data_IF_431259446658
#
_entry.id   IF_431259446658
#
_cell.length_a   1.000
_cell.length_b   1.000
_cell.length_c   1.000
_cell.angle_alpha   90.00
_cell.angle_beta   90.00
_cell.angle_gamma   90.00
#
_symmetry.space_group_name_H-M   'P 1'
#
loop_
_entity.id
_entity.type
_entity.pdbx_description
1 polymer ?
#
# COMPACT_ATOMS: atom_id res chain seq x y z
N UNK A 1 17.30 -16.65 0.78
CA UNK A 1 17.31 -15.72 -0.17
C UNK A 1 16.18 -15.48 -0.68
N UNK A 2 15.47 -16.81 -1.51
CA UNK A 2 13.66 -16.60 -1.90
C UNK A 2 13.21 -16.65 -1.14
N UNK A 3 13.17 -16.61 0.29
CA UNK A 3 12.45 -16.92 1.21
C UNK A 3 12.07 -15.29 1.34
N UNK A 4 13.35 -14.64 1.45
CA UNK A 4 13.13 -13.13 1.92
C UNK A 4 12.45 -12.21 0.63
N UNK A 5 13.19 -12.78 -0.74
CA UNK A 5 12.61 -12.01 -1.78
C UNK A 5 10.57 -11.89 -2.10
N UNK A 6 10.34 -13.11 -1.73
CA UNK A 6 9.06 -13.50 -1.34
C UNK A 6 8.04 -13.35 0.03
N UNK A 7 8.88 -12.25 0.84
CA UNK A 7 8.05 -12.20 2.23
C UNK A 7 6.88 -10.86 2.46
N UNK A 8 5.94 -11.65 3.24
CA UNK A 8 5.06 -11.16 3.29
C UNK A 8 3.61 -11.28 2.06
N UNK A 9 3.76 -12.92 1.71
CA UNK A 9 2.61 -13.30 0.78
C UNK A 9 2.79 -12.48 -0.59
N UNK A 10 4.30 -11.87 -1.54
CA UNK A 10 4.27 -11.39 -2.45
C UNK A 10 4.16 -12.48 -3.61
N UNK A 11 4.05 -13.79 -3.38
CA UNK A 11 3.42 -14.61 -5.04
C UNK A 11 2.27 -14.54 -5.35
N UNK A 12 1.06 -14.69 -3.68
CA UNK A 12 -0.28 -14.45 -4.08
C UNK A 12 -1.00 -12.52 -4.41
N UNK A 13 0.03 -11.78 -3.91
CA UNK A 13 -0.20 -10.41 -4.06
C UNK A 13 0.03 -10.35 -5.64
N UNK A 14 1.08 -10.99 -6.18
CA UNK A 14 1.83 -10.88 -7.68
C UNK A 14 0.73 -11.19 -8.40
N UNK A 15 0.27 -12.72 -7.90
CA UNK A 15 -1.32 -13.15 -8.98
C UNK A 15 -2.32 -12.77 -8.73
N UNK A 16 -3.10 -12.17 -7.82
CA UNK A 16 -4.04 -11.14 -7.40
C UNK A 16 -4.15 -9.75 -7.93
N UNK A 17 -2.81 -9.40 -7.98
CA UNK A 17 -2.67 -7.78 -8.31
C UNK A 17 -2.65 -8.18 -10.12
N UNK A 18 -2.26 -8.95 -10.99
CA UNK A 18 -2.27 -9.52 -12.38
C UNK A 18 -3.60 -10.00 -12.50
N UNK A 19 -4.02 -10.43 -11.65
CA UNK A 19 -5.64 -10.61 -12.14
C UNK A 19 -6.35 -9.95 -12.34
N UNK A 20 -6.43 -9.07 -10.97
CA UNK A 20 -6.86 -7.46 -11.20
C UNK A 20 -6.79 -6.40 -12.06
N UNK A 21 -5.47 -6.23 -12.50
CA UNK A 21 -5.52 -5.40 -13.84
C UNK A 21 -5.97 -5.93 -15.00
N UNK A 22 -5.96 -7.50 -15.23
CA UNK A 22 -6.36 -8.57 -16.34
C UNK A 22 -8.25 -7.95 -16.69
N UNK A 23 -8.89 -7.87 -15.30
CA UNK A 23 -9.94 -7.41 -15.19
C UNK A 23 -10.33 -6.21 -15.52
N UNK A 24 -9.73 -4.86 -15.06
CA UNK A 24 -9.75 -3.44 -15.25
C UNK A 24 -9.71 -3.20 -16.84
N UNK A 25 -8.88 -4.07 -17.56
CA UNK A 25 -8.58 -4.28 -18.99
C UNK A 25 -10.19 -4.87 -19.58
N UNK A 26 -10.35 -6.04 -19.00
CA UNK A 26 -11.53 -6.28 -20.02
C UNK A 26 -12.53 -5.49 -20.00
N UNK A 27 -13.34 -4.97 -19.03
CA UNK A 27 -14.07 -4.26 -18.52
C UNK A 27 -13.85 -2.84 -18.92
N UNK A 28 -12.55 -2.04 -19.77
CA UNK A 28 -12.60 -1.32 -20.43
C UNK A 28 -13.03 -1.57 -21.79
N UNK A 29 -13.24 -2.84 -22.16
CA UNK A 29 -13.59 -3.11 -24.18
C UNK A 29 -14.33 -4.20 -23.91
N UNK A 30 -15.51 -3.51 -23.33
CA UNK A 30 -17.19 -4.94 -22.91
C UNK A 30 -17.81 -4.68 -24.09
N UNK A 31 -17.92 -3.19 -24.88
CA UNK A 31 -18.79 -3.13 -26.01
C UNK A 31 -17.96 -3.78 -27.76
N UNK A 32 -16.50 -3.41 -27.36
CA UNK A 32 -15.72 -3.86 -28.59
C UNK A 32 -15.57 -5.44 -28.41
N UNK A 33 -16.10 -5.98 -27.38
CA UNK A 33 -15.74 -7.50 -27.60
C UNK A 33 -17.01 -8.39 -27.14
N UNK A 34 -18.26 -7.64 -27.26
CA UNK A 34 -19.39 -8.29 -26.92
C UNK A 34 -19.36 -8.95 -25.79
N UNK A 35 -18.80 -8.43 -24.50
CA UNK A 35 -18.85 -9.05 -23.62
C UNK A 35 -19.96 -8.49 -22.33
N UNK A 36 -20.89 -9.09 -21.97
CA UNK A 36 -22.06 -8.54 -21.01
C UNK A 36 -21.27 -8.34 -19.63
N UNK A 37 -20.46 -9.51 -19.20
CA UNK A 37 -20.12 -9.21 -17.41
C UNK A 37 -18.70 -9.80 -17.11
N UNK A 38 -17.85 -9.13 -16.82
CA UNK A 38 -16.38 -9.61 -16.86
C UNK A 38 -16.34 -9.94 -14.84
N UNK A 39 -16.34 -10.91 -15.02
CA UNK A 39 -16.62 -11.81 -13.34
C UNK A 39 -15.30 -12.01 -12.57
N UNK A 40 -14.89 -11.60 -11.72
CA UNK A 40 -13.58 -12.06 -11.37
C UNK A 40 -13.97 -13.37 -10.11
N UNK A 41 -12.95 -14.53 -10.16
CA UNK A 41 -13.82 -15.58 -9.05
C UNK A 41 -13.15 -15.72 -8.11
N UNK A 42 -14.06 -16.40 -7.01
CA UNK A 42 -13.36 -16.40 -5.45
C UNK A 42 -12.36 -17.70 -5.34
N UNK A 43 -11.25 -17.31 -5.61
CA UNK A 43 -10.52 -18.40 -5.96
C UNK A 43 -9.78 -18.79 -4.07
N UNK A 44 -9.47 -19.76 -4.07
CA UNK A 44 -8.71 -20.19 -2.62
C UNK A 44 -7.28 -19.79 -2.80
N UNK A 45 -7.10 -19.16 -1.35
CA UNK A 45 -5.82 -18.01 -1.12
C UNK A 45 -4.69 -18.82 -1.87
N UNK A 46 -4.63 -20.03 -1.51
CA UNK A 46 -3.01 -20.84 -2.06
C UNK A 46 -3.13 -21.25 -3.35
N UNK A 47 -4.38 -21.24 -4.27
CA UNK A 47 -4.29 -21.19 -5.63
C UNK A 47 -2.75 -21.02 -6.67
N UNK A 48 -2.52 -19.66 -6.14
CA UNK A 48 -1.62 -18.91 -7.06
C UNK A 48 -0.19 -19.93 -6.94
N UNK A 49 -0.02 -20.78 -6.14
CA UNK A 49 1.15 -21.83 -5.70
C UNK A 49 0.80 -22.97 -5.78
N UNK A 50 -0.60 -23.67 -6.08
CA UNK A 50 -0.61 -24.81 -6.56
C UNK A 50 -0.27 -25.51 -7.99
N UNK A 51 0.84 -25.71 -8.12
CA UNK A 51 0.96 -26.45 -9.54
C UNK A 51 0.66 -27.70 -9.87
N UNK A 52 -0.46 -28.51 -9.29
CA UNK A 52 -0.45 -29.70 -9.80
C UNK A 52 -2.21 -29.89 -9.89
N UNK A 53 -3.48 -29.02 -9.90
CA UNK A 53 -4.35 -28.37 -9.93
C UNK A 53 -4.86 -26.98 -10.38
N UNK A 54 -5.64 -26.49 -11.16
CA UNK A 54 -6.49 -25.26 -11.38
C UNK A 54 -8.04 -24.75 -11.21
N UNK A 55 -8.16 -23.88 -11.03
CA UNK A 55 -9.61 -23.59 -11.58
C UNK A 55 -9.54 -22.25 -12.07
N UNK A 56 -10.60 -21.27 -12.59
CA UNK A 56 -10.34 -20.11 -13.57
C UNK A 56 -10.29 -18.77 -12.66
N UNK A 57 -9.60 -17.94 -12.88
CA UNK A 57 -9.13 -16.83 -11.77
C UNK A 57 -10.46 -15.39 -12.80
N UNK A 58 -10.83 -15.26 -13.58
CA UNK A 58 -11.56 -14.29 -14.45
C UNK A 58 -12.52 -15.15 -15.54
N UNK A 59 -13.94 -15.22 -15.26
CA UNK A 59 -14.81 -15.71 -16.23
C UNK A 59 -16.16 -14.56 -17.21
N UNK A 60 -15.97 -14.38 -18.51
CA UNK A 60 -16.44 -13.66 -19.25
C UNK A 60 -17.59 -14.01 -19.86
N UNK A 61 -18.63 -13.43 -19.82
CA UNK A 61 -20.25 -13.74 -20.31
C UNK A 61 -19.94 -13.07 -21.63
N UNK A 62 -20.42 -13.35 -22.80
CA UNK A 62 -20.66 -13.13 -24.09
C UNK A 62 -21.90 -12.51 -23.81
N UNK A 63 -22.27 -11.34 -24.77
CA UNK A 63 -23.72 -10.62 -24.64
C UNK A 63 -24.55 -11.45 -26.03
N UNK A 64 -24.32 -12.61 -26.55
CA UNK A 64 -24.74 -13.71 -27.67
C UNK A 64 -23.93 -14.93 -27.57
N UNK A 65 -22.77 -14.93 -28.33
CA UNK A 65 -22.50 -16.10 -28.71
C UNK A 65 -20.83 -15.40 -29.00
N UNK A 66 -19.58 -15.92 -28.76
CA UNK A 66 -18.44 -16.00 -29.20
C UNK A 66 -17.87 -17.06 -30.41
N UNK A 67 -17.78 -16.93 -31.87
CA UNK A 67 -16.78 -18.26 -32.53
C UNK A 67 -15.73 -17.85 -31.70
N UNK A 68 -15.34 -19.37 -31.69
CA UNK A 68 -13.81 -19.51 -31.09
C UNK A 68 -13.23 -20.15 -31.58
N UNK A 69 -11.28 -19.67 -31.66
CA UNK A 69 -10.53 -20.71 -32.47
C UNK A 69 -10.15 -21.98 -31.65
N UNK A 70 -9.58 -22.90 -32.74
CA UNK A 70 -8.79 -24.22 -31.66
C UNK A 70 -7.55 -23.29 -30.89
N UNK A 71 -7.24 -24.12 -29.69
CA UNK A 71 -6.39 -23.72 -28.97
C UNK A 71 -5.14 -23.30 -29.61
N UNK A 72 -4.53 -22.55 -29.68
CA UNK A 72 -3.11 -21.56 -30.18
C UNK A 72 -2.35 -20.48 -29.29
N UNK A 73 -0.92 -20.50 -29.73
CA UNK A 73 -0.51 -19.94 -28.35
C UNK A 73 -0.73 -18.14 -29.02
N UNK A 74 -0.02 -17.34 -27.75
CA UNK A 74 -0.01 -15.82 -27.75
C UNK A 74 -0.10 -15.05 -29.56
N UNK A 75 1.32 -15.93 -29.61
CA UNK A 75 2.31 -15.00 -30.74
C UNK A 75 1.82 -15.69 -31.60
N UNK A 76 0.58 -16.43 -32.15
CA UNK A 76 0.06 -17.12 -33.34
C UNK A 76 -0.80 -16.37 -33.94
N UNK A 77 -0.66 -16.02 -35.43
CA UNK A 77 -1.03 -15.12 -36.36
C UNK A 77 -2.19 -15.42 -36.84
N UNK A 78 -2.34 -16.77 -37.69
CA UNK A 78 -3.45 -17.40 -38.02
C UNK A 78 -4.68 -18.02 -37.26
N UNK A 79 -5.39 -17.61 -36.41
CA UNK A 79 -6.69 -18.77 -35.91
C UNK A 79 -7.81 -18.17 -36.74
N UNK A 80 -8.16 -20.07 -37.07
CA UNK A 80 -9.29 -20.02 -37.96
C UNK A 80 -10.91 -19.88 -36.48
N UNK A 81 -11.92 -18.95 -36.68
CA UNK A 81 -12.70 -19.12 -35.83
C UNK A 81 -13.99 -20.06 -36.13
N UNK A 82 -13.75 -21.20 -36.36
CA UNK A 82 -14.76 -22.14 -36.87
C UNK A 82 -14.59 -23.46 -35.70
N UNK A 83 -13.50 -23.44 -34.86
CA UNK A 83 -13.95 -25.07 -33.59
C UNK A 83 -15.11 -24.83 -33.24
N UNK A 84 -15.84 -24.14 -32.62
CA UNK A 84 -16.68 -23.83 -31.70
C UNK A 84 -17.57 -22.83 -31.19
N UNK A 85 -18.72 -22.65 -31.04
CA UNK A 85 -19.53 -21.09 -29.89
C UNK A 85 -19.42 -21.13 -28.77
N UNK A 86 -19.33 -20.57 -27.79
CA UNK A 86 -19.17 -19.97 -26.76
C UNK A 86 -20.13 -19.29 -26.17
N UNK A 87 -20.52 -19.29 -24.86
CA UNK A 87 -21.01 -18.21 -24.08
C UNK A 87 -20.11 -17.53 -22.69
N UNK A 88 -19.20 -18.55 -22.56
CA UNK A 88 -18.66 -18.66 -21.38
C UNK A 88 -17.40 -18.51 -21.23
N UNK A 89 -16.25 -17.56 -21.08
CA UNK A 89 -14.61 -17.67 -21.70
C UNK A 89 -13.96 -17.64 -20.04
N UNK A 90 -13.31 -18.17 -19.95
CA UNK A 90 -12.33 -18.24 -18.55
C UNK A 90 -11.01 -17.57 -18.47
N UNK A 91 -10.30 -16.94 -18.18
CA UNK A 91 -8.70 -17.38 -17.77
C UNK A 91 -8.17 -17.82 -16.68
N UNK A 92 -7.62 -18.12 -16.98
CA UNK A 92 -6.36 -18.88 -15.98
C UNK A 92 -5.29 -18.44 -15.51
N UNK A 93 -4.41 -17.02 -14.72
CA UNK A 93 -2.73 -17.05 -14.72
C UNK A 93 -2.41 -17.71 -14.24
N UNK A 94 -0.88 -18.12 -14.67
CA UNK A 94 -0.26 -19.07 -13.59
C UNK A 94 1.51 -18.58 -13.39
N UNK A 95 2.11 -18.19 -12.16
CA UNK A 95 2.73 -18.02 -11.88
C UNK A 95 3.70 -18.84 -12.10
N UNK A 96 5.02 -18.88 -12.42
CA UNK A 96 6.20 -19.33 -12.52
C UNK A 96 7.28 -19.19 -11.83
N UNK A 97 8.68 -19.84 -11.36
CA UNK A 97 10.11 -19.51 -11.15
C UNK A 97 10.52 -20.41 -12.13
N UNK A 98 11.36 -19.96 -13.38
CA UNK A 98 11.97 -21.00 -13.74
C UNK A 98 13.43 -21.26 -13.71
N UNK A 99 14.13 -21.67 -13.73
CA UNK A 99 15.57 -22.51 -13.80
C UNK A 99 16.27 -21.99 -15.27
N UNK A 100 17.19 -22.63 -15.37
CA UNK A 100 18.46 -22.51 -16.25
C UNK A 100 17.69 -23.73 -17.11
N UNK A 101 17.37 -24.67 -16.97
CA UNK A 101 17.25 -25.77 -17.80
C UNK A 101 15.29 -25.58 -18.27
N UNK A 102 14.68 -24.99 -17.44
CA UNK A 102 13.20 -24.98 -17.57
C UNK A 102 12.89 -23.25 -17.79
N UNK A 103 12.96 -22.79 -19.03
CA UNK A 103 12.35 -21.50 -18.71
C UNK A 103 11.88 -20.74 -19.84
N UNK A 104 11.65 -21.89 -21.18
CA UNK A 104 10.44 -21.67 -21.95
C UNK A 104 9.41 -21.26 -21.52
N UNK A 105 8.81 -20.26 -21.57
CA UNK A 105 7.38 -20.15 -21.10
C UNK A 105 5.91 -20.33 -22.24
N UNK A 106 6.16 -20.39 -23.57
CA UNK A 106 5.20 -20.85 -24.27
C UNK A 106 5.29 -22.15 -23.99
N UNK A 107 6.42 -23.33 -23.90
CA UNK A 107 6.22 -24.90 -24.01
C UNK A 107 5.53 -24.88 -22.88
N UNK A 108 5.66 -24.35 -21.22
CA UNK A 108 4.95 -24.35 -20.24
C UNK A 108 3.29 -24.21 -20.24
N UNK A 109 3.27 -23.13 -20.67
CA UNK A 109 1.44 -22.67 -20.76
C UNK A 109 0.95 -23.24 -21.57
N UNK A 110 1.71 -24.28 -22.86
CA UNK A 110 0.78 -25.32 -23.79
C UNK A 110 0.57 -26.28 -22.75
N UNK A 111 1.82 -26.43 -22.07
CA UNK A 111 1.52 -28.16 -21.32
C UNK A 111 0.65 -28.15 -19.86
N UNK A 112 0.49 -26.70 -19.62
CA UNK A 112 -0.27 -26.83 -18.01
C UNK A 112 -1.41 -26.54 -18.82
N UNK A 113 -1.88 -26.12 -19.60
CA UNK A 113 -3.06 -26.07 -20.42
C UNK A 113 -3.99 -27.48 -20.90
N UNK A 114 -2.74 -28.17 -21.29
CA UNK A 114 -3.97 -29.37 -21.97
C UNK A 114 -3.33 -30.12 -20.42
N UNK A 115 -2.72 -29.96 -19.50
CA UNK A 115 -2.86 -30.99 -18.22
C UNK A 115 -4.31 -30.47 -17.40
N UNK A 116 -4.14 -28.97 -17.20
CA UNK A 116 -5.49 -29.00 -16.20
C UNK A 116 -6.71 -29.03 -17.40
N UNK A 117 -6.89 -28.98 -18.74
CA UNK A 117 -8.13 -29.35 -19.27
C UNK A 117 -8.50 -30.59 -19.51
N UNK A 118 -7.30 -31.73 -19.44
CA UNK A 118 -8.10 -33.07 -19.49
C UNK A 118 -7.79 -33.51 -18.34
N UNK A 119 -7.14 -33.51 -17.06
CA UNK A 119 -7.40 -33.93 -15.79
C UNK A 119 -8.75 -33.69 -15.00
N UNK A 120 -8.81 -34.45 -14.38
CA UNK A 120 -10.35 -34.59 -13.83
C UNK A 120 -10.15 -34.06 -12.54
N UNK A 121 -9.56 -33.34 -11.93
CA UNK A 121 -8.56 -32.51 -10.61
C UNK A 121 -8.94 -31.12 -11.06
N UNK A 122 -8.65 -30.62 -12.24
CA UNK A 122 -8.86 -29.16 -12.42
C UNK A 122 -10.52 -29.01 -12.93
N UNK A 123 -11.07 -27.71 -12.52
CA UNK A 123 -12.92 -27.92 -12.74
C UNK A 123 -12.80 -26.40 -13.66
N UNK A 124 -13.05 -26.42 -14.78
CA UNK A 124 -13.20 -25.16 -15.31
C UNK A 124 -14.88 -24.54 -16.17
N UNK A 125 -14.96 -23.51 -15.77
CA UNK A 125 -16.80 -23.34 -16.40
C UNK A 125 -17.31 -23.73 -17.69
N UNK A 126 -16.42 -23.79 -18.62
CA UNK A 126 -16.53 -24.19 -19.52
C UNK A 126 -15.07 -24.32 -20.66
N UNK A 127 -15.56 -25.24 -21.69
CA UNK A 127 -13.99 -25.85 -22.24
C UNK A 127 -13.35 -24.93 -23.08
N UNK A 128 -13.61 -23.97 -23.15
CA UNK A 128 -13.22 -22.75 -23.84
C UNK A 128 -12.56 -21.45 -22.65
N UNK A 129 -11.08 -21.51 -22.99
CA UNK A 129 -10.68 -20.25 -22.59
C UNK A 129 -9.40 -20.22 -22.42
N UNK A 130 -8.38 -19.28 -21.66
CA UNK A 130 -6.90 -19.00 -21.73
C UNK A 130 -5.97 -19.51 -20.77
N UNK A 131 -4.86 -19.80 -20.45
CA UNK A 131 -3.89 -19.91 -19.51
C UNK A 131 -3.14 -19.14 -19.95
N UNK A 132 -2.59 -18.15 -19.30
CA UNK A 132 -1.28 -17.15 -19.17
C UNK A 132 -0.57 -16.97 -18.04
N UNK A 133 0.51 -17.58 -18.89
CA UNK A 133 2.00 -18.45 -18.03
C UNK A 133 3.01 -16.87 -17.81
N UNK A 134 3.00 -16.54 -16.59
CA UNK A 134 4.54 -15.83 -16.39
C UNK A 134 5.75 -16.45 -15.55
N UNK A 135 6.52 -15.91 -15.97
CA UNK A 135 8.12 -16.69 -15.61
C UNK A 135 8.82 -15.61 -14.62
N UNK A 136 8.37 -15.51 -13.43
CA UNK A 136 8.98 -14.45 -12.68
C UNK A 136 10.32 -14.28 -12.40
N UNK A 137 11.15 -15.27 -12.99
CA UNK A 137 12.60 -15.61 -12.77
C UNK A 137 13.26 -14.51 -13.87
N UNK A 138 12.97 -14.95 -15.03
CA UNK A 138 13.16 -14.02 -16.39
C UNK A 138 12.25 -13.16 -17.03
N UNK A 139 11.40 -12.81 -16.14
CA UNK A 139 10.26 -11.61 -16.46
C UNK A 139 9.53 -12.01 -17.63
N UNK A 140 8.90 -13.33 -18.22
CA UNK A 140 9.20 -13.79 -19.40
C UNK A 140 7.39 -14.09 -19.38
N UNK A 141 6.77 -13.71 -20.36
CA UNK A 141 4.66 -14.26 -20.07
C UNK A 141 4.69 -15.28 -21.60
N UNK A 142 3.76 -16.06 -21.51
CA UNK A 142 3.02 -16.00 -22.91
C UNK A 142 1.73 -16.87 -22.65
N UNK A 143 0.76 -17.17 -23.24
CA UNK A 143 -0.71 -17.67 -23.04
C UNK A 143 -0.65 -18.06 -24.40
N UNK A 144 -2.01 -19.89 -23.62
CA UNK A 144 -1.90 -20.96 -24.44
C UNK A 144 -3.90 -21.29 -24.25
N UNK A 145 -4.21 -21.14 -25.27
CA UNK A 145 -5.53 -21.46 -25.14
C UNK A 145 -6.26 -20.83 -26.22
N UNK A 146 -7.99 -20.96 -26.26
CA UNK A 146 -9.09 -20.72 -27.46
C UNK A 146 -8.95 -19.42 -27.40
N UNK A 147 -9.14 -18.46 -28.27
CA UNK A 147 -9.24 -17.15 -28.56
C UNK A 147 -10.48 -16.83 -29.34
N UNK A 148 -11.06 -16.00 -29.03
CA UNK A 148 -11.92 -15.62 -29.83
C UNK A 148 -11.52 -14.12 -30.34
N UNK A 149 -12.29 -13.39 -31.64
CA UNK A 149 -12.57 -12.67 -32.18
C UNK A 149 -12.15 -11.16 -31.42
N UNK A 150 -11.17 -10.39 -31.07
CA UNK A 150 -10.16 -9.45 -30.78
C UNK A 150 -9.95 -9.49 -29.32
N UNK A 151 -9.90 -10.90 -28.94
CA UNK A 151 -9.22 -10.94 -27.23
C UNK A 151 -7.77 -11.25 -27.62
N UNK A 152 -7.35 -12.28 -28.65
CA UNK A 152 -5.72 -12.13 -28.33
C UNK A 152 -5.35 -10.79 -28.73
N UNK A 153 -5.45 -9.89 -29.68
CA UNK A 153 -4.59 -8.49 -29.46
C UNK A 153 -4.93 -7.79 -28.21
N UNK A 154 -5.60 -7.96 -27.78
CA UNK A 154 -5.98 -7.30 -26.72
C UNK A 154 -4.75 -7.55 -25.47
N UNK A 155 -4.83 -9.14 -25.32
CA UNK A 155 -4.12 -9.99 -24.06
C UNK A 155 -2.40 -9.33 -24.45
N UNK A 156 -2.33 -9.46 -25.98
CA UNK A 156 -1.35 -8.98 -26.04
C UNK A 156 -0.10 -7.41 -25.46
N UNK A 157 -1.17 -6.71 -25.70
CA UNK A 157 -0.84 -4.99 -25.54
C UNK A 157 -0.96 -5.11 -24.12
N UNK A 158 -1.74 -6.04 -23.04
CA UNK A 158 -2.26 -5.80 -22.01
C UNK A 158 -1.07 -6.11 -21.05
N UNK A 159 -0.50 -7.58 -21.40
CA UNK A 159 0.08 -8.08 -20.89
C UNK A 159 1.01 -7.32 -20.57
N UNK A 160 2.07 -6.72 -22.08
CA UNK A 160 3.35 -6.07 -22.34
C UNK A 160 3.22 -4.72 -21.22
N UNK A 161 1.62 -4.28 -21.28
CA UNK A 161 1.68 -2.92 -20.26
C UNK A 161 2.25 -3.47 -18.69
N UNK A 162 1.37 -4.61 -18.29
CA UNK A 162 1.41 -5.25 -16.93
C UNK A 162 2.66 -5.52 -16.83
N UNK A 163 3.04 -5.96 -17.43
CA UNK A 163 4.51 -6.45 -17.12
C UNK A 163 5.29 -5.70 -17.20
N UNK A 164 5.28 -4.40 -17.54
CA UNK A 164 5.77 -3.14 -17.18
C UNK A 164 6.00 -2.55 -16.29
N UNK A 165 4.52 -2.07 -15.68
CA UNK A 165 4.04 -1.00 -14.95
C UNK A 165 3.43 -1.63 -13.26
N UNK A 166 3.22 -3.05 -13.73
CA UNK A 166 2.73 -4.03 -12.21
C UNK A 166 3.22 -3.51 -11.08
N UNK A 167 2.81 -2.75 -10.36
CA UNK A 167 3.42 -2.31 -9.06
C UNK A 167 3.78 -3.74 -8.20
N UNK A 168 3.26 -4.52 -8.05
CA UNK A 168 3.82 -6.11 -7.58
C UNK A 168 4.95 -6.42 -8.45
N UNK A 169 4.93 -6.91 -9.35
CA UNK A 169 6.08 -6.85 -10.01
C UNK A 169 7.08 -6.41 -9.83
N UNK A 170 7.00 -4.94 -9.93
CA UNK A 170 7.50 -3.90 -9.12
C UNK A 170 8.59 -4.26 -7.96
N UNK A 171 8.05 -4.61 -6.65
CA UNK A 171 7.99 -4.71 -5.58
C UNK A 171 9.19 -5.89 -5.55
N UNK A 172 8.71 -6.75 -6.64
CA UNK A 172 9.57 -8.15 -6.72
C UNK A 172 11.07 -7.68 -7.33
N UNK A 173 11.34 -7.11 -8.74
CA UNK A 173 12.16 -6.56 -9.16
C UNK A 173 13.04 -6.63 -8.40
N UNK A 174 12.57 -5.08 -7.63
CA UNK A 174 13.03 -3.97 -6.43
C UNK A 174 14.17 -5.17 -5.07
N UNK A 175 13.09 -5.97 -4.90
CA UNK A 175 13.60 -6.76 -3.95
C UNK A 175 14.89 -7.90 -4.54
N UNK A 176 14.89 -8.30 -5.96
CA UNK A 176 15.66 -8.54 -6.56
C UNK A 176 16.85 -7.86 -6.41
N UNK A 177 16.55 -7.01 -6.65
CA UNK A 177 17.97 -6.21 -7.00
C UNK A 177 18.67 -5.68 -5.65
N UNK A 178 18.03 -4.95 -4.74
CA UNK A 178 18.32 -5.03 -3.25
C UNK A 178 19.33 -6.72 -2.58
N UNK A 179 18.67 -8.17 -2.73
CA UNK A 179 19.26 -8.70 -2.43
C UNK A 179 20.44 -8.98 -3.32
N UNK A 180 20.77 -8.65 -4.74
CA UNK A 180 21.78 -8.94 -5.49
C UNK A 180 22.81 -7.88 -5.13
N UNK A 181 21.97 -6.80 -4.80
CA UNK A 181 23.19 -5.65 -4.00
C UNK A 181 23.01 -4.73 -5.70
N UNK A 182 22.48 -4.85 -6.50
CA UNK A 182 22.74 -4.29 -7.82
C UNK A 182 21.93 -2.52 -7.63
N UNK A 183 22.51 -1.47 -7.87
CA UNK A 183 22.12 0.34 -7.82
C UNK A 183 21.85 0.55 -9.44
N UNK A 184 20.95 0.68 -10.13
CA UNK A 184 20.52 1.54 -11.37
C UNK A 184 20.45 3.00 -10.78
N UNK A 185 21.00 4.13 -11.21
CA UNK A 185 20.51 5.79 -11.17
C UNK A 185 19.24 5.69 -11.50
N UNK A 186 18.26 4.86 -11.54
CA UNK A 186 16.70 5.08 -12.22
C UNK A 186 16.27 6.18 -11.54
N UNK A 187 15.60 7.62 -12.86
CA UNK A 187 14.96 8.42 -11.80
C UNK A 187 13.84 8.31 -11.04
N UNK A 188 13.97 8.42 -9.62
CA UNK A 188 13.02 7.47 -8.51
C UNK A 188 12.30 9.03 -8.49
N UNK A 189 10.86 9.10 -8.19
CA UNK A 189 10.12 10.15 -7.52
C UNK A 189 11.47 11.20 -5.97
N UNK A 190 10.81 11.96 -6.60
CA UNK A 190 12.09 13.22 -5.79
C UNK A 190 11.16 12.72 -3.81
N UNK A 191 12.33 12.85 -3.37
CA UNK A 191 11.90 13.00 -2.22
C UNK A 191 11.35 14.52 -1.76
N UNK A 192 10.37 14.51 -0.53
CA UNK A 192 9.64 15.52 0.05
C UNK A 192 11.34 16.32 0.95
N UNK A 193 11.77 17.74 0.04
CA UNK A 193 12.76 18.48 0.15
C UNK A 193 12.36 20.00 0.58
N UNK A 194 12.98 20.75 0.59
CA UNK A 194 12.57 22.22 1.09
C UNK A 194 12.21 22.56 -0.09
N UNK A 195 12.53 21.86 -1.15
CA UNK A 195 12.52 22.56 -2.77
C UNK A 195 10.83 22.16 -3.25
N UNK A 196 10.75 21.09 -3.00
CA UNK A 196 9.15 20.66 -3.44
C UNK A 196 7.86 20.48 -1.94
N UNK A 197 8.80 21.27 -1.09
CA UNK A 197 7.41 21.61 0.27
C UNK A 197 6.39 22.58 0.30
N UNK A 198 6.39 23.06 -0.98
CA UNK A 198 5.21 23.92 -0.91
C UNK A 198 3.74 22.60 -2.11
N UNK A 199 4.20 21.83 -2.37
CA UNK A 199 3.50 20.48 -2.88
C UNK A 199 2.03 19.68 -1.89
N UNK A 200 2.90 20.01 -0.76
CA UNK A 200 2.08 19.71 0.52
C UNK A 200 0.89 20.41 0.51
N UNK A 201 0.79 21.50 -0.27
CA UNK A 201 -0.32 22.20 -0.02
C UNK A 201 -1.81 22.35 -1.56
N UNK A 202 -1.37 21.39 -2.35
CA UNK A 202 -2.08 21.53 -3.21
C UNK A 202 -3.58 20.66 -2.90
N UNK A 203 -3.76 20.13 -4.31
CA UNK A 203 -5.79 20.13 -3.38
C UNK A 203 -5.83 18.37 -3.75
N UNK A 204 -4.70 17.91 -3.90
CA UNK A 204 -4.07 16.40 -3.59
C UNK A 204 -4.18 16.54 -1.79
N UNK A 205 -5.01 14.92 -1.74
CA UNK A 205 -5.01 15.09 -0.09
C UNK A 205 -3.69 13.80 -0.09
N UNK A 206 -3.06 14.55 0.83
CA UNK A 206 -1.59 14.04 1.05
C UNK A 206 -1.47 13.74 3.06
N UNK A 207 -1.01 12.48 2.98
CA UNK A 207 -1.01 12.16 4.40
C UNK A 207 0.39 12.32 4.65
N UNK A 208 1.32 12.70 5.82
CA UNK A 208 2.04 12.30 6.77
C UNK A 208 2.03 10.80 7.07
N UNK A 209 2.83 9.82 7.33
CA UNK A 209 2.83 8.78 8.08
C UNK A 209 4.06 8.57 8.89
N UNK A 210 4.22 8.66 10.17
CA UNK A 210 5.49 8.61 11.28
C UNK A 210 4.52 7.35 12.42
N UNK A 211 6.03 6.67 12.05
CA UNK A 211 5.59 5.01 13.11
C UNK A 211 6.92 5.43 14.00
N UNK A 212 7.33 6.52 14.41
CA UNK A 212 8.18 6.77 15.40
C UNK A 212 8.12 6.24 17.20
N UNK A 213 6.53 6.46 17.14
CA UNK A 213 5.95 6.03 18.15
C UNK A 213 5.10 4.76 18.68
N UNK A 214 5.60 4.36 17.61
CA UNK A 214 4.71 2.52 17.24
C UNK A 214 4.77 1.84 18.27
N UNK A 215 5.99 1.50 18.38
CA UNK A 215 6.95 0.76 19.45
C UNK A 215 7.56 0.96 20.44
N UNK A 216 7.05 1.15 21.72
CA UNK A 216 7.31 2.15 22.87
C UNK A 216 7.98 1.04 23.79
N UNK A 217 8.79 1.20 24.43
CA UNK A 217 9.30 0.52 25.62
C UNK A 217 9.78 1.41 26.98
N UNK A 218 9.65 0.74 28.10
CA UNK A 218 9.90 1.14 29.59
C UNK A 218 11.48 0.29 29.70
N UNK A 219 12.18 0.78 29.87
CA UNK A 219 13.75 0.00 30.87
C UNK A 219 13.50 0.11 32.32
N UNK A 220 13.77 -1.09 32.79
CA UNK A 220 13.65 -1.57 34.17
C UNK A 220 14.34 -2.38 34.52
N UNK A 221 15.32 -2.78 35.70
CA UNK A 221 16.29 -3.32 35.96
C UNK A 221 15.51 -4.54 37.15
N UNK A 222 16.25 -5.86 36.24
CA UNK A 222 15.45 -6.92 37.37
C UNK A 222 16.34 -6.81 38.79
N UNK A 223 16.22 -7.79 39.66
CA UNK A 223 16.39 -8.32 41.04
C UNK A 223 18.16 -8.58 40.89
N UNK A 224 17.90 -9.40 39.99
CA UNK A 224 19.64 -9.75 39.34
C UNK A 224 20.42 -8.91 38.33
N UNK A 225 19.84 -7.47 38.62
CA UNK A 225 20.90 -6.25 37.82
C UNK A 225 20.53 -6.05 36.31
N UNK A 226 19.78 -7.24 35.95
CA UNK A 226 20.20 -7.37 34.46
C UNK A 226 18.41 -5.60 33.94
N UNK A 227 19.31 -4.98 32.62
CA UNK A 227 17.98 -4.38 31.88
C UNK A 227 17.51 -4.91 31.20
N UNK A 228 15.80 -5.10 31.30
CA UNK A 228 14.71 -5.62 30.82
C UNK A 228 13.96 -4.16 30.40
N UNK A 229 13.27 -5.05 28.97
CA UNK A 229 12.57 -3.89 28.42
C UNK A 229 10.91 -4.33 28.61
N UNK A 230 9.88 -3.20 29.02
CA UNK A 230 8.58 -3.76 28.94
C UNK A 230 8.19 -3.20 27.78
N UNK A 231 7.05 -3.42 26.90
CA UNK A 231 6.38 -2.38 26.04
C UNK A 231 5.15 -1.80 26.48
N UNK A 232 5.35 -0.56 26.50
CA UNK A 232 4.17 0.45 26.53
C UNK A 232 3.45 0.63 25.40
N UNK A 233 2.10 1.37 25.78
CA UNK A 233 1.15 1.57 24.53
C UNK A 233 2.26 2.72 23.70
N UNK A 234 1.43 2.15 22.34
CA UNK A 234 2.28 3.58 21.14
C UNK A 234 0.83 3.81 20.47
N UNK A 235 1.51 4.69 19.49
CA UNK A 235 0.60 5.33 18.47
C UNK A 235 1.24 5.49 17.10
N UNK A 236 0.32 5.09 16.16
CA UNK A 236 1.05 5.67 15.21
C UNK A 236 -0.22 7.08 14.78
N UNK A 237 0.74 8.11 14.21
CA UNK A 237 0.32 9.41 13.58
C UNK A 237 0.47 9.48 12.22
N UNK A 238 -1.00 9.97 11.45
CA UNK A 238 -1.21 9.65 10.59
C UNK A 238 -2.07 11.42 9.97
N UNK A 239 -1.33 12.07 9.69
CA UNK A 239 -1.77 13.73 9.70
C UNK A 239 -1.76 14.42 8.07
N UNK A 240 -2.70 15.17 7.68
CA UNK A 240 -3.33 15.45 6.77
C UNK A 240 -2.46 17.15 6.96
N UNK A 241 -1.71 17.55 6.12
CA UNK A 241 -1.02 18.86 5.88
C UNK A 241 -1.72 20.12 5.57
N UNK A 242 -2.55 19.57 5.02
CA UNK A 242 -3.67 21.16 4.59
C UNK A 242 -4.64 20.85 5.33
N UNK A 243 -5.96 19.93 6.21
CA UNK A 243 -6.88 20.36 6.64
C UNK A 243 -6.39 20.40 7.87
N UNK A 244 -5.42 19.71 8.96
CA UNK A 244 -4.82 19.42 10.01
C UNK A 244 -5.26 18.11 11.22
N UNK A 245 -6.08 17.50 9.68
CA UNK A 245 -6.23 16.38 10.34
C UNK A 245 -5.93 15.10 11.21
N UNK A 246 -5.77 14.47 11.81
CA UNK A 246 -4.98 14.02 12.37
C UNK A 246 -5.72 12.78 12.81
N UNK A 247 -5.43 11.53 12.39
CA UNK A 247 -5.70 10.25 12.57
C UNK A 247 -4.63 9.69 13.38
N UNK A 248 -5.15 9.42 15.00
CA UNK A 248 -4.17 8.93 16.07
C UNK A 248 -4.62 7.39 16.24
N UNK A 249 -4.07 6.44 15.64
CA UNK A 249 -4.50 5.01 15.87
C UNK A 249 -3.57 4.45 17.62
N UNK A 250 -4.07 4.23 18.16
CA UNK A 250 -3.49 3.58 19.00
C UNK A 250 -3.38 2.23 19.20
N UNK A 251 -2.04 1.72 19.27
CA UNK A 251 -1.23 0.53 19.33
C UNK A 251 -1.47 0.02 20.86
N UNK A 252 -2.01 -0.90 21.53
CA UNK A 252 -2.37 -1.61 22.51
C UNK A 252 -1.27 -2.72 23.04
N UNK A 253 -0.40 -2.62 24.26
CA UNK A 253 0.76 -3.65 24.21
C UNK A 253 0.15 -4.98 23.89
N UNK A 254 -1.33 -5.66 23.96
CA UNK A 254 -1.50 -6.84 23.76
C UNK A 254 -1.16 -7.04 21.82
N UNK A 255 -0.66 -5.87 21.25
CA UNK A 255 -0.53 -6.57 20.28
C UNK A 255 1.42 -7.15 19.94
N UNK A 256 1.87 -7.05 21.22
CA UNK A 256 3.35 -7.11 20.96
C UNK A 256 3.14 -8.71 22.01
N UNK A 257 2.22 -8.92 22.20
CA UNK A 257 2.21 -10.65 23.51
C UNK A 257 2.91 -11.73 22.34
N UNK A 258 3.55 -12.21 22.78
CA UNK A 258 4.11 -13.71 22.11
C UNK A 258 4.62 -13.80 20.88
N UNK A 259 5.01 -12.04 20.22
CA UNK A 259 5.40 -11.64 19.40
C UNK A 259 7.27 -11.66 19.62
N UNK A 260 7.88 -11.86 18.78
CA UNK A 260 9.42 -11.56 18.46
C UNK A 260 9.68 -10.53 17.75
N UNK A 261 10.93 -9.82 17.29
CA UNK A 261 11.48 -8.79 16.33
C UNK A 261 10.73 -8.12 16.45
N UNK A 262 10.29 -7.10 16.94
CA UNK A 262 8.91 -6.46 17.47
C UNK A 262 9.55 -4.55 16.85
N UNK A 263 10.75 -4.84 16.37
CA UNK A 263 11.25 -3.37 15.78
C UNK A 263 10.22 -3.57 14.22
N UNK A 264 10.62 -4.71 13.48
CA UNK A 264 10.01 -5.13 12.56
C UNK A 264 9.15 -5.01 12.45
N UNK A 265 8.48 -5.65 13.06
CA UNK A 265 6.96 -6.25 13.41
C UNK A 265 5.40 -4.78 13.23
N UNK A 266 6.61 -3.49 13.93
CA UNK A 266 6.01 -2.38 14.19
C UNK A 266 5.64 -1.94 13.17
N UNK A 267 6.92 -2.19 12.28
CA UNK A 267 6.78 -0.89 10.76
C UNK A 267 5.60 -1.84 9.61
N UNK A 268 5.67 -3.16 10.05
CA UNK A 268 4.51 -3.32 8.92
C UNK A 268 3.28 -3.44 9.78
N UNK A 269 3.17 -3.59 11.07
CA UNK A 269 1.52 -3.51 12.01
C UNK A 269 1.26 -1.72 11.05
N UNK A 270 1.99 -0.98 11.45
CA UNK A 270 1.65 0.40 10.88
C UNK A 270 1.65 0.49 9.25
N UNK A 271 1.96 -0.50 8.74
CA UNK A 271 2.27 -0.45 7.27
C UNK A 271 0.12 -1.22 6.94
N UNK A 272 -0.05 -2.22 7.81
CA UNK A 272 -1.02 -3.01 7.90
C UNK A 272 -2.91 -1.97 8.35
N UNK A 273 -2.37 -1.27 9.69
CA UNK A 273 -3.10 -0.12 9.97
C UNK A 273 -3.57 0.83 8.87
N UNK A 274 -2.37 1.16 8.15
CA UNK A 274 -2.59 2.59 7.53
C UNK A 274 -3.29 2.20 6.02
N UNK A 275 -3.40 0.89 5.41
CA UNK A 275 -3.99 0.13 4.69
C UNK A 275 -5.35 0.15 5.04
N UNK A 276 -5.70 -0.43 6.63
CA UNK A 276 -6.89 -0.48 6.76
C UNK A 276 -8.38 0.38 6.72
N UNK A 277 -7.02 1.77 7.28
CA UNK A 277 -7.85 3.16 7.47
C UNK A 277 -7.99 3.69 5.44
N UNK A 278 -7.41 3.34 5.15
CA UNK A 278 -7.26 3.86 3.54
C UNK A 278 -8.34 2.95 3.04
N UNK A 279 -8.91 1.48 3.03
CA UNK A 279 -10.11 0.84 3.25
C UNK A 279 -11.30 1.38 3.81
N UNK A 280 -11.46 1.83 4.69
CA UNK A 280 -12.26 2.29 5.42
C UNK A 280 -12.49 3.60 4.90
N UNK A 281 -12.07 4.33 4.07
CA UNK A 281 -12.79 5.51 3.58
C UNK A 281 -12.81 5.95 2.30
N UNK A 282 -14.17 6.38 2.18
CA UNK A 282 -14.44 6.96 0.42
C UNK A 282 -13.80 7.34 -0.15
N UNK A 283 -13.57 6.89 -1.47
CA UNK A 283 -12.28 6.89 -2.93
C UNK A 283 -12.22 7.96 -2.87
N UNK A 284 -13.34 9.36 -2.71
CA UNK A 284 -13.39 10.57 -2.68
C UNK A 284 -12.52 11.38 -1.41
N UNK A 285 -12.08 10.36 -0.60
CA UNK A 285 -11.61 11.32 0.74
C UNK A 285 -9.79 10.21 0.65
N UNK A 286 -9.76 8.95 0.44
CA UNK A 286 -8.19 8.19 -0.18
C UNK A 286 -7.33 9.44 -0.67
N UNK A 287 -5.88 9.16 0.18
CA UNK A 287 -5.12 10.30 0.18
C UNK A 287 -4.26 9.53 -1.46
N UNK A 288 -4.10 10.48 -2.50
CA UNK A 288 -3.53 10.55 -3.52
C UNK A 288 -1.60 10.50 -3.53
N UNK A 289 -0.87 11.03 -2.03
CA UNK A 289 -0.10 11.14 -1.80
C UNK A 289 0.29 10.50 -0.32
N UNK A 290 1.27 9.57 0.04
CA UNK A 290 1.45 9.32 1.31
C UNK A 290 3.14 9.00 1.18
N UNK A 291 3.50 10.82 2.71
CA UNK A 291 5.01 10.74 2.50
C UNK A 291 5.15 10.02 4.47
N UNK A 292 6.38 9.35 3.66
CA UNK A 292 6.73 8.70 5.52
C UNK A 292 7.98 9.33 5.62
N UNK A 293 7.83 9.70 7.09
CA UNK A 293 8.83 10.38 7.91
C UNK A 293 10.44 9.42 7.80
N UNK A 294 10.42 7.87 7.99
CA UNK A 294 11.41 7.05 8.21
C UNK A 294 11.53 6.30 6.89
N UNK A 295 12.51 5.78 6.24
CA UNK A 295 12.77 5.57 5.15
C UNK A 295 12.25 3.32 5.20
N UNK A 296 12.26 2.88 6.34
CA UNK A 296 11.80 2.01 6.30
C UNK A 296 10.63 1.64 6.61
N UNK A 297 9.71 2.53 6.15
CA UNK A 297 8.08 2.41 6.23
C UNK A 297 7.67 2.44 4.70
N UNK A 298 9.06 2.85 3.70
CA UNK A 298 8.60 2.43 2.36
C UNK A 298 8.44 1.10 1.90
N UNK A 299 9.25 0.12 2.51
CA UNK A 299 8.73 -1.48 1.57
C UNK A 299 7.55 -1.67 2.24
N UNK A 300 7.57 -1.43 3.93
CA UNK A 300 6.48 -2.30 4.12
C UNK A 300 5.21 -1.56 3.37
N UNK A 301 4.66 -0.26 3.38
CA UNK A 301 3.56 0.42 2.61
C UNK A 301 3.09 -0.11 1.19
N UNK A 302 4.50 -0.21 0.27
CA UNK A 302 4.06 -0.49 -0.94
C UNK A 302 4.08 -1.64 -1.22
N UNK A 303 4.11 -2.90 0.09
CA UNK A 303 3.27 -4.03 0.01
C UNK A 303 2.11 -4.14 0.14
N UNK A 304 1.71 -3.63 1.25
CA UNK A 304 0.48 -2.84 2.08
C UNK A 304 -0.90 -2.63 0.80
N UNK A 305 -0.01 -1.58 0.17
CA UNK A 305 -0.96 -0.23 -0.34
C UNK A 305 -1.18 -1.22 -2.21
N UNK A 306 -0.68 -2.21 -2.69
CA UNK A 306 -0.77 -2.87 -4.06
C UNK A 306 -2.12 -2.98 -4.39
N UNK A 307 -3.16 -2.74 -3.56
CA UNK A 307 -4.38 -2.84 -3.93
C UNK A 307 -4.69 -1.28 -4.35
N UNK A 308 -3.47 -0.77 -4.20
CA UNK A 308 -4.24 1.23 -3.82
C UNK A 308 -3.02 1.57 -5.31
N UNK A 309 -3.13 1.59 -6.80
CA UNK A 309 -2.04 1.45 -7.51
C UNK A 309 -1.75 3.08 -8.21
N UNK A 310 -2.76 3.64 -7.17
CA UNK A 310 -3.22 5.07 -7.46
C UNK A 310 -2.13 6.28 -6.68
N UNK A 311 -1.88 5.51 -5.90
CA UNK A 311 -1.37 6.35 -3.91
C UNK A 311 0.24 6.35 -4.23
N UNK A 312 0.69 7.40 -4.73
CA UNK A 312 1.98 7.71 -4.10
C UNK A 312 2.87 7.59 -2.97
N UNK A 313 3.95 6.72 -2.89
CA UNK A 313 4.57 6.36 -1.27
C UNK A 313 5.57 7.50 -2.05
N UNK A 314 6.23 8.56 -0.76
CA UNK A 314 7.33 8.99 -1.16
C UNK A 314 8.15 8.89 0.35
N UNK A 315 9.09 8.77 0.21
CA UNK A 315 10.24 9.18 1.27
C UNK A 315 10.26 10.49 1.75
N UNK A 316 10.64 11.25 3.06
CA UNK A 316 10.91 12.75 3.53
C UNK A 316 12.40 12.78 3.56
N UNK A 317 13.44 13.98 3.28
CA UNK A 317 14.59 14.61 3.76
C UNK A 317 14.50 15.27 5.02
N UNK A 318 13.20 15.42 4.84
CA UNK A 318 13.11 16.63 6.00
C UNK A 318 12.53 15.83 7.28
N UNK A 319 13.35 16.13 8.15
CA UNK A 319 13.06 15.74 10.02
C UNK A 319 11.88 16.08 10.64
N UNK A 320 10.80 15.81 10.34
CA UNK A 320 9.52 16.49 10.84
C UNK A 320 9.72 15.76 12.14
N UNK A 321 9.28 17.06 12.80
CA UNK A 321 9.40 16.45 14.75
C UNK A 321 7.81 15.50 15.02
N UNK A 322 7.27 14.91 14.28
CA UNK A 322 5.88 14.31 14.56
C UNK A 322 5.53 13.75 16.00
N UNK A 323 7.24 13.04 16.47
CA UNK A 323 6.57 12.29 17.61
C UNK A 323 7.10 13.35 19.20
N UNK A 324 7.21 14.92 18.75
CA UNK A 324 7.00 15.29 19.75
C UNK A 324 5.69 15.98 20.37
N UNK A 325 4.92 15.21 19.36
CA UNK A 325 2.98 15.68 19.47
C UNK A 325 2.86 15.23 20.56
N UNK A 326 3.27 13.62 20.38
CA UNK A 326 2.79 12.76 22.05
C UNK A 326 3.52 13.11 23.59
N UNK A 327 3.98 14.23 23.13
CA UNK A 327 4.62 14.73 24.97
C UNK A 327 3.38 16.04 25.13
N UNK A 328 2.46 16.25 24.03
CA UNK A 328 1.57 17.17 24.64
C UNK A 328 0.66 16.04 25.72
N UNK A 329 -0.08 16.72 27.15
CA UNK A 329 -0.62 15.70 27.73
C UNK A 329 -1.91 15.20 27.52
N UNK A 330 -2.79 15.91 26.68
CA UNK A 330 -3.83 15.21 25.72
C UNK A 330 -3.69 13.99 25.28
N UNK A 331 -2.66 13.93 24.49
CA UNK A 331 -2.04 13.06 23.52
C UNK A 331 -1.46 11.51 24.31
N UNK A 332 -0.72 11.81 25.44
CA UNK A 332 0.25 11.12 26.23
C UNK A 332 -0.97 10.39 26.97
N UNK A 333 -1.26 11.34 27.88
CA UNK A 333 -2.74 10.36 28.56
C UNK A 333 -3.63 9.71 27.93
N UNK A 334 -4.06 9.68 26.49
CA UNK A 334 -4.88 8.85 25.63
C UNK A 334 -4.64 7.95 25.45
N UNK A 335 -3.35 7.93 25.50
CA UNK A 335 -2.05 6.54 24.93
C UNK A 335 -2.04 5.92 26.14
N UNK A 336 -1.48 6.31 27.07
CA UNK A 336 -1.18 5.63 28.48
C UNK A 336 -2.34 4.47 28.86
N UNK A 337 -3.64 5.51 29.15
CA UNK A 337 -5.19 5.40 29.63
C UNK A 337 -6.16 4.03 28.47
N UNK A 338 -5.69 4.21 27.41
CA UNK A 338 -6.22 3.07 26.31
C UNK A 338 -5.99 1.52 26.84
N UNK A 339 -7.31 0.89 26.78
CA UNK A 339 -7.11 -0.48 27.30
C UNK A 339 -7.22 -1.13 26.16
N UNK A 340 -7.64 -0.88 24.91
CA UNK A 340 -7.45 -1.61 23.75
C UNK A 340 -7.36 -0.45 22.26
N UNK A 341 -6.90 -1.22 21.19
CA UNK A 341 -6.83 -0.94 20.13
C UNK A 341 -7.44 0.60 19.86
N UNK A 342 -7.65 1.59 18.74
CA UNK A 342 -8.65 2.70 18.81
C UNK A 342 -8.15 3.76 18.33
N UNK A 343 -8.78 3.84 17.18
CA UNK A 343 -8.75 5.25 16.45
C UNK A 343 -9.25 6.49 16.81
N UNK A 344 -8.51 7.77 17.33
CA UNK A 344 -8.94 8.82 17.56
C UNK A 344 -8.83 10.13 16.57
N UNK A 345 -10.05 10.61 16.24
CA UNK A 345 -9.84 11.82 15.32
C UNK A 345 -9.38 12.98 16.34
N UNK A 346 -8.52 13.95 15.64
CA UNK A 346 -8.29 14.99 16.23
C UNK A 346 -8.17 15.95 15.20
N UNK A 347 -8.21 17.50 15.49
CA UNK A 347 -7.22 18.06 14.14
C UNK A 347 -6.12 19.33 14.53
N UNK A 348 -5.18 19.10 14.50
CA UNK A 348 -4.21 19.62 15.29
C UNK A 348 -3.92 21.00 14.88
N UNK A 349 -4.55 21.88 13.65
CA UNK A 349 -5.05 23.26 13.55
C UNK A 349 -6.00 24.04 14.45
N UNK A 350 -6.80 23.15 15.24
CA UNK A 350 -7.58 23.63 15.82
C UNK A 350 -8.69 24.21 14.92
N UNK A 351 -8.92 25.57 15.41
CA UNK A 351 -9.86 26.84 14.10
C UNK A 351 -8.51 28.09 13.70
N UNK A 352 -7.62 27.98 13.67
CA UNK A 352 -6.50 28.37 12.65
C UNK A 352 -6.67 28.61 11.67
N UNK A 353 -7.67 28.00 10.43
CA UNK A 353 -7.67 28.13 9.27
C UNK A 353 -8.96 29.24 8.88
N UNK A 354 -9.80 28.99 9.68
CA UNK A 354 -10.22 30.92 10.14
C UNK A 354 -9.69 32.02 9.39
N UNK A 355 -8.50 32.05 10.11
CA UNK A 355 -7.69 33.31 10.14
C UNK A 355 -6.50 33.38 9.38
N UNK A 356 -6.19 32.16 9.38
CA UNK A 356 -4.65 31.67 8.07
C UNK A 356 -4.60 30.54 7.54
N UNK A 357 -3.74 30.96 6.65
CA UNK A 357 -3.71 29.73 5.50
C UNK A 357 -3.38 28.30 6.20
N UNK A 358 -3.48 27.18 5.09
CA UNK A 358 -3.11 25.95 5.71
C UNK A 358 -1.75 25.82 5.68
N UNK A 359 -0.51 26.24 4.96
CA UNK A 359 0.71 26.89 4.95
C UNK A 359 1.25 27.35 6.16
N UNK A 360 0.81 28.36 6.43
CA UNK A 360 1.14 29.43 7.41
C UNK A 360 0.94 27.99 9.09
N UNK A 361 -0.62 27.42 8.81
CA UNK A 361 -0.75 26.79 10.20
C UNK A 361 0.11 25.47 10.17
N UNK A 362 0.74 25.00 9.17
CA UNK A 362 1.39 23.99 9.11
C UNK A 362 2.92 24.28 9.77
N UNK A 363 3.50 25.44 9.58
CA UNK A 363 4.51 26.05 9.66
C UNK A 363 4.90 26.50 10.89
N UNK A 364 3.41 27.48 11.53
CA UNK A 364 3.20 27.07 13.18
C UNK A 364 3.53 25.71 13.70
N UNK A 365 2.72 24.83 13.30
CA UNK A 365 2.52 23.45 14.26
C UNK A 365 4.33 22.76 13.96
N UNK A 366 4.71 22.92 13.08
CA UNK A 366 6.41 22.73 13.27
C UNK A 366 7.54 23.13 14.03
N UNK A 367 6.68 24.53 14.51
CA UNK A 367 7.70 25.02 14.52
C UNK A 367 7.67 24.99 16.32
N UNK A 368 6.35 24.84 16.41
CA UNK A 368 5.91 24.52 18.44
C UNK A 368 5.95 23.05 18.30
N UNK A 369 5.95 22.07 18.04
CA UNK A 369 6.61 20.66 17.62
C UNK A 369 7.82 20.83 17.70
N UNK A 370 8.97 21.15 16.91
CA UNK A 370 10.37 21.41 17.28
C UNK A 370 10.77 21.78 18.40
N UNK A 371 10.07 23.02 19.24
CA UNK A 371 10.29 23.31 20.49
C UNK A 371 9.81 23.10 21.69
N UNK A 372 9.08 22.00 21.49
CA UNK A 372 8.28 20.82 22.42
C UNK A 372 10.01 19.65 22.06
N UNK A 373 9.99 19.00 20.79
CA UNK A 373 11.22 18.52 20.85
C UNK A 373 12.47 18.86 21.89
N UNK A 374 12.79 20.00 21.30
CA UNK A 374 13.70 20.49 22.07
C UNK A 374 14.03 21.04 23.36
N UNK A 375 12.93 21.71 23.95
CA UNK A 375 12.57 21.89 25.36
C UNK A 375 11.18 21.97 25.86
N UNK A 376 10.78 20.62 26.10
CA UNK A 376 9.49 20.45 26.34
C UNK A 376 8.94 21.93 27.92
N UNK A 377 9.53 21.78 28.80
CA UNK A 377 9.45 22.38 30.15
C UNK A 377 9.00 24.11 29.22
N UNK A 378 9.89 24.75 28.85
CA UNK A 378 10.20 25.91 28.36
C UNK A 378 9.22 26.24 27.57
N UNK A 379 8.98 25.59 26.55
CA UNK A 379 7.94 25.17 25.31
C UNK A 379 6.35 25.52 26.32
N UNK A 380 6.30 24.50 26.72
CA UNK A 380 5.16 25.00 28.13
C UNK A 380 4.50 26.46 28.52
N UNK A 381 5.92 26.40 29.39
CA UNK A 381 5.53 27.92 29.83
C UNK A 381 5.74 29.06 28.88
N UNK A 382 5.77 29.28 27.77
CA UNK A 382 5.65 29.96 26.28
C UNK A 382 4.51 29.63 26.12
N UNK A 383 3.42 28.69 25.66
CA UNK A 383 2.66 28.58 25.25
C UNK A 383 1.28 29.15 25.82
N UNK A 384 1.47 28.94 27.41
CA UNK A 384 0.68 28.89 28.35
C UNK A 384 1.46 30.14 29.57
N UNK A 385 1.49 31.25 29.58
CA UNK A 385 2.48 32.18 29.95
C UNK A 385 1.41 32.46 31.15
N UNK A 386 -0.09 32.86 31.31
CA UNK A 386 -0.76 33.28 32.40
C UNK A 386 -1.94 32.34 32.28
N UNK A 387 -2.40 32.02 33.79
CA UNK A 387 -3.68 31.69 34.00
C UNK A 387 -5.16 31.82 33.10
N UNK A 388 -4.83 33.13 33.00
CA UNK A 388 -6.43 34.07 31.64
C UNK A 388 -6.13 33.27 30.83
N UNK A 389 -4.81 32.51 30.11
CA UNK A 389 -4.85 31.82 28.90
C UNK A 389 -5.46 30.39 29.12
N UNK A 390 -6.61 30.50 28.33
CA UNK A 390 -7.42 29.20 28.23
C UNK A 390 -7.24 28.51 26.83
N UNK A 391 -7.16 26.49 27.37
CA UNK A 391 -7.26 25.88 26.26
C UNK A 391 -8.81 24.95 26.11
N UNK A 392 -9.79 25.53 24.86
CA UNK A 392 -10.83 24.84 25.36
C UNK A 392 -10.77 23.30 25.04
N UNK A 393 -12.14 22.87 25.51
CA UNK A 393 -11.96 21.13 25.77
C UNK A 393 -11.59 20.20 24.62
N UNK A 394 -12.01 20.98 23.53
CA UNK A 394 -11.89 20.47 22.12
C UNK A 394 -10.51 20.80 21.19
N UNK A 395 -10.11 21.96 21.44
CA UNK A 395 -9.20 22.20 21.41
C UNK A 395 -7.58 21.69 21.72
N UNK A 396 -6.44 21.67 21.31
CA UNK A 396 -5.28 21.07 21.51
C UNK A 396 -4.51 22.30 21.99
N UNK A 397 -4.19 23.45 21.52
CA UNK A 397 -3.71 24.89 21.63
C UNK A 397 -4.42 25.71 22.71
N UNK A 398 -3.60 26.40 23.32
CA UNK A 398 -4.01 27.92 23.63
C UNK A 398 -4.97 28.28 22.87
N UNK A 399 -5.95 28.99 23.20
CA UNK A 399 -7.07 30.00 22.41
C UNK A 399 -6.46 31.13 22.17
N UNK A 400 -5.55 32.04 21.30
CA UNK A 400 -4.83 32.87 21.67
C UNK A 400 -5.20 33.90 20.08
N UNK A 401 -5.18 35.56 20.46
CA UNK A 401 -5.34 36.31 18.95
C UNK A 401 -3.75 36.35 17.73
N UNK A 402 -4.34 36.38 16.98
CA UNK A 402 -3.13 36.43 15.73
C UNK A 402 -1.86 37.11 16.20
N UNK A 403 -2.30 38.24 16.66
CA UNK A 403 -0.90 38.93 17.38
C UNK A 403 -0.60 38.73 18.31
N UNK A 404 -0.98 37.49 19.62
CA UNK A 404 -0.56 36.77 20.83
C UNK A 404 0.19 35.90 19.68
N UNK A 405 -0.44 35.24 18.94
CA UNK A 405 0.29 34.05 18.07
C UNK A 405 1.84 34.44 17.46
N UNK A 406 1.48 35.57 16.71
CA UNK A 406 2.98 36.42 16.43
C UNK A 406 3.92 36.37 17.42
N UNK A 407 4.05 36.55 18.75
CA UNK A 407 4.74 37.32 19.45
C UNK A 407 5.30 35.82 20.62
N UNK A 408 4.39 34.89 20.27
CA UNK A 408 4.72 32.96 20.71
C UNK A 408 5.45 32.72 19.88
N UNK A 409 5.37 32.51 18.14
CA UNK A 409 6.23 32.24 17.41
C UNK A 409 7.73 32.69 17.42
N UNK A 410 7.87 34.09 17.58
CA UNK A 410 8.88 34.90 17.94
C UNK A 410 9.80 34.36 19.56
N UNK A 411 8.80 33.98 20.32
CA UNK A 411 9.58 33.15 21.45
C UNK A 411 9.99 31.99 21.18
N UNK A 412 9.64 30.71 20.03
CA UNK A 412 9.76 29.63 19.80
C UNK A 412 10.69 29.73 18.92
N UNK A 413 11.15 30.42 18.06
CA UNK A 413 11.89 30.76 17.30
C UNK A 413 13.38 31.08 17.74
N UNK A 414 13.54 31.34 19.27
CA UNK A 414 14.41 31.82 20.00
C UNK A 414 15.24 30.63 21.00
#
# INVERSE_FOLDING_TARGET
>A
SLIQIFRAHLWQKVHESIVMDLCQVFDQELDALEIETVQKETIHPRKSYKMNSSCADVLLFAAYKWNVSRPSLLADSKDTMDNTTTQKYWIDVQLRWGDYDSHDIERYARAKFLDYTTDNMSIYPSPTGVLIAIDLAYNLHSAYGNWFPGCKPLIQQAMAKIMKANPALYVLRERIRKALQLYSSEPTEPYLSSQNYGELFSNQIIWFVDDTNVYRVTIHKTFEGNLTTKPINGAIFIFNPRTGQLFLKIIHTSVWAGQKRLGQLAKWKTAEEVAALIRSLPVEEQPKQIIVTRKGMLDPLEVHLLDFPNIVIKGSELQLPFQACLKVEKFGDLILKATEPQMVLFNLYDDWLKTISSYTAFSRLILILRALHVNTERTKVILKPDKTTITEPHHIWPTLTDDEWIKVELYLNL
#
